data_IF_015351226910
#
_entry.id   IF_015351226910
#
_cell.length_a   1.000
_cell.length_b   1.000
_cell.length_c   1.000
_cell.angle_alpha   90.00
_cell.angle_beta   90.00
_cell.angle_gamma   90.00
#
_symmetry.space_group_name_H-M   'P 1'
#
loop_
_entity.id
_entity.type
_entity.pdbx_description
1 polymer ?
#
# COMPACT_ATOMS: atom_id res chain seq x y z
N UNK A 1 14.10 3.87 31.82
CA UNK A 1 12.60 3.91 31.21
C UNK A 1 12.86 4.15 29.76
N UNK A 2 12.56 3.28 28.55
CA UNK A 2 12.66 3.57 27.11
C UNK A 2 11.57 2.92 26.83
N UNK A 3 10.78 4.14 26.13
CA UNK A 3 9.48 4.09 25.59
C UNK A 3 9.69 2.94 24.41
N UNK A 4 8.43 1.92 24.10
CA UNK A 4 8.34 1.03 23.27
C UNK A 4 8.60 1.61 21.42
N UNK A 5 8.79 0.61 20.93
CA UNK A 5 8.97 1.12 19.55
C UNK A 5 7.90 0.84 19.05
N UNK A 6 6.64 0.39 19.43
CA UNK A 6 5.76 0.05 18.45
C UNK A 6 4.78 1.44 17.40
N UNK A 7 5.40 2.68 18.11
CA UNK A 7 4.83 4.22 17.28
C UNK A 7 5.41 4.78 16.04
N UNK A 8 6.90 3.79 16.09
CA UNK A 8 7.57 4.40 14.82
C UNK A 8 7.71 3.52 13.79
N UNK A 9 7.34 2.17 14.05
CA UNK A 9 6.86 1.51 12.82
C UNK A 9 5.41 2.34 12.21
N UNK A 10 4.45 2.24 12.82
CA UNK A 10 3.48 2.60 12.67
C UNK A 10 3.15 3.63 11.49
N UNK A 11 4.00 5.25 11.53
CA UNK A 11 4.29 6.19 11.14
C UNK A 11 5.22 6.06 9.92
N UNK A 12 6.02 5.16 10.22
CA UNK A 12 7.27 4.92 8.66
C UNK A 12 5.94 4.13 7.56
N UNK A 13 5.11 3.45 8.58
CA UNK A 13 4.24 2.60 7.04
C UNK A 13 3.47 3.19 6.53
N UNK A 14 2.86 4.64 7.34
CA UNK A 14 2.21 5.19 6.55
C UNK A 14 2.63 6.37 5.84
N UNK A 15 3.73 6.78 5.83
CA UNK A 15 4.47 7.40 4.97
C UNK A 15 4.96 6.87 3.43
N UNK A 16 5.28 5.53 4.17
CA UNK A 16 5.37 4.77 2.65
C UNK A 16 4.13 4.64 1.71
N UNK A 17 3.25 4.26 2.81
CA UNK A 17 1.55 4.45 1.73
C UNK A 17 1.16 5.78 1.10
N UNK A 18 1.77 6.87 2.11
CA UNK A 18 1.39 8.35 1.39
C UNK A 18 2.69 8.24 0.12
N UNK A 19 3.48 8.09 0.06
CA UNK A 19 4.97 8.28 -0.63
C UNK A 19 4.39 7.09 -1.88
N UNK A 20 3.83 6.20 -1.47
CA UNK A 20 3.14 5.34 -2.82
C UNK A 20 1.87 5.61 -3.97
N UNK A 21 0.92 6.77 -2.77
CA UNK A 21 -0.22 7.71 -3.47
C UNK A 21 0.06 8.18 -3.86
N UNK A 22 1.13 9.18 -3.75
CA UNK A 22 1.61 9.95 -4.72
C UNK A 22 2.11 10.02 -6.01
N UNK A 23 3.33 8.77 -6.05
CA UNK A 23 3.31 8.28 -7.10
C UNK A 23 2.57 7.52 -8.00
N UNK A 24 1.46 7.08 -7.50
CA UNK A 24 0.39 6.39 -8.42
C UNK A 24 -0.21 7.51 -8.54
N UNK A 25 -0.60 8.68 -7.95
CA UNK A 25 -1.24 9.80 -8.34
C UNK A 25 -0.45 10.27 -10.12
N UNK A 26 0.52 10.45 -9.71
CA UNK A 26 1.22 10.73 -10.93
C UNK A 26 1.13 10.08 -12.29
N UNK A 27 1.36 8.65 -12.18
CA UNK A 27 0.97 7.65 -12.71
C UNK A 27 0.22 6.68 -13.31
N UNK A 28 -1.43 7.61 -12.30
CA UNK A 28 -2.83 7.78 -12.86
C UNK A 28 -3.38 9.13 -13.29
N UNK A 29 -2.58 10.47 -13.48
CA UNK A 29 -2.93 11.67 -14.20
C UNK A 29 -3.74 11.34 -15.37
N UNK A 30 -3.95 10.52 -15.90
CA UNK A 30 -5.20 10.43 -17.34
C UNK A 30 -5.73 8.50 -17.37
N UNK A 31 -5.73 8.14 -15.98
CA UNK A 31 -6.86 7.10 -16.08
C UNK A 31 -8.37 7.28 -15.87
N UNK A 32 -9.15 6.71 -16.50
CA UNK A 32 -10.35 7.06 -16.94
C UNK A 32 -10.66 6.27 -15.75
N UNK A 33 -11.85 6.25 -14.94
CA UNK A 33 -12.39 5.82 -13.65
C UNK A 33 -13.66 5.43 -13.80
N UNK A 34 -14.04 3.97 -13.58
CA UNK A 34 -13.63 2.87 -12.36
C UNK A 34 -12.53 2.10 -13.16
N UNK A 35 -11.53 2.41 -12.38
CA UNK A 35 -10.19 1.27 -12.52
C UNK A 35 -9.93 0.46 -11.61
N UNK A 36 -9.83 -0.59 -12.13
CA UNK A 36 -8.77 -2.44 -11.88
C UNK A 36 -7.98 -1.97 -11.37
N UNK A 37 -7.64 -2.98 -10.44
CA UNK A 37 -6.02 -3.28 -9.82
C UNK A 37 -5.57 -3.93 -11.09
N UNK A 38 -5.40 -4.62 -11.74
CA UNK A 38 -5.19 -4.96 -13.06
C UNK A 38 -4.81 -4.31 -13.81
N UNK A 39 -5.78 -2.47 -13.96
CA UNK A 39 -5.75 -1.88 -15.25
C UNK A 39 -4.53 -1.01 -14.38
N UNK A 40 -4.52 -0.67 -13.14
CA UNK A 40 -3.52 0.39 -12.22
C UNK A 40 -2.44 -0.58 -12.31
N UNK A 41 -2.06 -1.73 -12.33
CA UNK A 41 -0.92 -2.27 -12.59
C UNK A 41 -0.49 -1.98 -13.96
N UNK A 42 -1.15 -2.26 -14.49
CA UNK A 42 -0.54 -1.89 -16.25
C UNK A 42 -0.14 -1.12 -16.58
N UNK A 43 -1.01 0.23 -16.11
CA UNK A 43 -0.53 2.05 -16.09
C UNK A 43 0.69 1.62 -15.37
N UNK A 44 0.46 1.43 -14.25
CA UNK A 44 2.10 1.86 -13.46
C UNK A 44 3.47 0.79 -14.40
N UNK A 45 3.12 -0.15 -14.65
CA UNK A 45 4.09 -0.75 -15.62
C UNK A 45 4.11 0.23 -16.64
N UNK A 46 3.45 1.13 -17.77
CA UNK A 46 3.84 1.52 -18.91
C UNK A 46 4.48 2.66 -18.09
N UNK A 47 4.40 3.39 -17.26
CA UNK A 47 4.73 4.37 -16.09
C UNK A 47 6.00 4.59 -15.80
N UNK A 48 6.55 3.28 -15.88
CA UNK A 48 7.86 2.73 -14.83
C UNK A 48 7.83 2.63 -13.13
N UNK A 49 6.55 2.32 -12.79
CA UNK A 49 6.54 2.85 -11.57
C UNK A 49 7.31 1.45 -10.47
N UNK A 50 8.00 1.77 -9.39
CA UNK A 50 8.43 1.20 -8.91
C UNK A 50 7.96 -0.21 -8.32
N UNK A 51 8.58 -1.31 -7.91
CA UNK A 51 8.17 -2.34 -7.44
C UNK A 51 7.33 -2.51 -6.12
N UNK A 52 7.53 -1.63 -5.30
CA UNK A 52 6.88 -1.33 -4.05
C UNK A 52 5.40 -1.12 -4.73
N UNK A 53 5.01 0.54 -5.59
CA UNK A 53 4.29 0.65 -6.18
C UNK A 53 2.95 -0.45 -6.70
N UNK A 54 3.78 -1.60 -7.29
CA UNK A 54 3.30 -2.82 -8.11
C UNK A 54 2.77 -3.80 -7.10
N UNK A 55 3.65 -4.16 -5.83
CA UNK A 55 3.60 -4.86 -4.56
C UNK A 55 2.59 -4.30 -3.98
N UNK A 56 2.34 -3.06 -3.71
CA UNK A 56 1.11 -2.47 -2.77
C UNK A 56 -0.49 -2.66 -3.86
N UNK A 57 -0.27 -2.03 -4.89
CA UNK A 57 -1.53 -2.12 -6.01
C UNK A 57 -1.95 -3.77 -5.63
N UNK A 58 -0.84 -4.84 -6.02
CA UNK A 58 -1.23 -6.35 -5.76
C UNK A 58 -1.95 -6.99 -4.88
N UNK A 59 -1.41 -6.23 -3.43
CA UNK A 59 -1.66 -6.34 -2.27
C UNK A 59 -3.33 -5.97 -2.32
N UNK A 60 -3.90 -4.84 -3.44
CA UNK A 60 -5.16 -4.34 -2.89
C UNK A 60 -6.05 -5.67 -3.06
N UNK A 61 -7.49 -5.97 -2.89
CA UNK A 61 -8.59 -6.32 -3.14
C UNK A 61 -8.87 -5.88 -5.00
N UNK A 62 -9.34 -6.87 -5.33
CA UNK A 62 -9.67 -6.81 -6.89
C UNK A 62 -11.39 -6.13 -7.02
N UNK A 63 -11.38 -4.95 -6.46
CA UNK A 63 -12.67 -4.22 -6.79
C UNK A 63 -12.34 -3.18 -7.46
N UNK A 64 -13.43 -2.95 -8.30
CA UNK A 64 -13.38 -1.67 -9.35
C UNK A 64 -13.02 -0.60 -8.48
N UNK A 65 -12.10 0.44 -8.64
CA UNK A 65 -11.77 1.57 -7.46
C UNK A 65 -12.47 2.91 -7.88
N UNK A 66 -13.27 3.58 -7.56
CA UNK A 66 -13.80 4.38 -8.62
C UNK A 66 -13.20 6.16 -8.41
N UNK A 67 -12.00 5.99 -7.47
CA UNK A 67 -11.22 6.97 -7.20
C UNK A 67 -9.82 7.19 -6.68
N UNK A 68 -9.22 8.25 -6.93
CA UNK A 68 -7.48 7.92 -6.15
C UNK A 68 -7.74 7.96 -4.43
N UNK A 69 -8.68 8.31 -4.19
CA UNK A 69 -8.68 8.41 -2.54
C UNK A 69 -8.97 7.30 -2.06
N UNK A 70 -10.12 6.28 -2.53
CA UNK A 70 -10.34 4.81 -2.66
C UNK A 70 -9.05 4.21 -2.34
N UNK A 71 -8.15 4.57 -3.80
CA UNK A 71 -6.86 3.35 -3.71
C UNK A 71 -6.27 3.59 -2.33
N UNK A 72 -5.52 5.09 -2.58
CA UNK A 72 -4.92 5.01 -0.63
C UNK A 72 -5.39 4.71 0.32
N UNK A 73 -6.56 5.04 0.30
CA UNK A 73 -7.35 4.42 1.47
C UNK A 73 -6.77 3.06 1.98
N UNK A 74 -7.14 2.27 0.83
CA UNK A 74 -6.82 0.65 0.45
C UNK A 74 -5.69 0.53 0.95
N UNK A 75 -4.78 1.14 -0.08
CA UNK A 75 -3.22 0.80 -0.01
C UNK A 75 -2.39 1.00 2.02
N UNK A 76 -3.33 1.74 2.23
CA UNK A 76 -2.65 2.54 3.88
C UNK A 76 -3.68 0.96 4.47
N UNK A 77 -4.17 0.66 4.04
CA UNK A 77 -5.15 -0.17 5.14
C UNK A 77 -3.94 -1.83 5.54
N UNK A 78 -3.41 -1.93 3.70
CA UNK A 78 -3.28 -3.29 3.69
C UNK A 78 -1.77 -3.14 4.08
N UNK A 79 -1.22 -2.03 4.13
CA UNK A 79 0.20 -1.92 4.89
C UNK A 79 -0.30 -1.97 6.56
N UNK A 80 -0.96 -1.15 6.89
CA UNK A 80 -1.25 -1.58 8.45
C UNK A 80 -1.45 -3.10 8.69
N UNK A 81 -2.30 -3.73 8.04
CA UNK A 81 -2.07 -5.25 8.20
C UNK A 81 -0.96 -5.84 7.81
N UNK A 82 -0.10 -5.48 6.86
CA UNK A 82 1.03 -6.76 6.86
C UNK A 82 2.01 -6.02 7.47
N UNK A 83 1.98 -4.99 8.37
CA UNK A 83 3.16 -4.71 9.22
C UNK A 83 2.59 -5.64 10.71
N UNK A 84 0.97 -5.58 10.90
CA UNK A 84 1.12 -6.17 12.06
C UNK A 84 1.16 -7.80 12.37
N UNK A 85 0.38 -7.95 10.84
CA UNK A 85 0.92 -9.76 11.09
C UNK A 85 2.68 -10.86 11.35
N UNK A 86 3.28 -9.48 11.42
CA UNK A 86 4.83 -10.21 11.46
C UNK A 86 5.21 -10.07 12.90
N UNK A 87 4.28 -9.54 14.04
CA UNK A 87 4.25 -9.56 15.40
C UNK A 87 3.50 -10.76 16.09
N UNK A 88 3.59 -11.92 15.57
CA UNK A 88 3.13 -13.02 16.61
C UNK A 88 4.23 -13.70 17.53
N UNK A 89 4.89 -13.49 18.21
CA UNK A 89 5.70 -14.53 18.78
C UNK A 89 5.17 -15.63 18.99
N UNK A 90 6.63 -16.53 18.38
CA UNK A 90 6.51 -18.15 18.37
C UNK A 90 6.74 -18.17 20.01
N UNK A 91 5.63 -18.73 20.55
CA UNK A 91 6.07 -19.48 21.70
C UNK A 91 6.58 -21.39 21.78
N UNK A 92 7.48 -21.49 21.86
CA UNK A 92 7.90 -22.47 22.36
C UNK A 92 9.84 -22.67 22.09
N UNK A 93 10.33 -22.73 22.90
CA UNK A 93 11.80 -23.42 23.28
C UNK A 93 11.97 -23.75 24.46
N UNK A 94 11.65 -24.87 25.17
CA UNK A 94 12.13 -25.60 26.09
C UNK A 94 12.49 -25.24 27.57
#
# INVERSE_FOLDING_TARGET
>A
MNPAPSHASAVASRDIANALADRVQSALDGVTWPAHPATLLECAAGYGAGRDVMDALRGLPDEAYGSFPEVSASIVATQMRAHQSESAPDGTTH
#
